data_IF_083189488113
#
_entry.id   IF_083189488113
#
_cell.length_a   1.000
_cell.length_b   1.000
_cell.length_c   1.000
_cell.angle_alpha   90.00
_cell.angle_beta   90.00
_cell.angle_gamma   90.00
#
_symmetry.space_group_name_H-M   'P 1'
#
loop_
_entity.id
_entity.type
_entity.pdbx_description
1 polymer ?
#
# COMPACT_ATOMS: atom_id res chain seq x y z
N UNK A 1 0.19 8.79 2.63
CA UNK A 1 -0.33 7.14 2.22
C UNK A 1 -0.48 7.98 0.72
N UNK A 2 -0.01 7.13 0.04
CA UNK A 2 -0.16 7.63 -1.56
C UNK A 2 -1.78 7.33 -1.95
N UNK A 3 -2.50 6.40 -1.22
CA UNK A 3 -3.79 6.51 -1.55
C UNK A 3 -4.51 6.56 -0.12
N UNK A 4 -5.87 6.88 -0.04
CA UNK A 4 -6.60 6.95 1.02
C UNK A 4 -7.53 5.74 1.51
N UNK A 5 -7.78 4.53 0.65
CA UNK A 5 -8.35 3.06 0.86
C UNK A 5 -7.84 1.97 -0.26
N UNK A 6 -8.02 0.94 -0.14
CA UNK A 6 -7.12 -0.23 -1.19
C UNK A 6 -5.80 -0.35 -0.94
N UNK A 7 -5.01 -0.46 0.01
CA UNK A 7 -3.82 -0.24 0.45
C UNK A 7 -3.11 0.67 -0.30
N UNK A 8 -2.09 1.39 0.24
CA UNK A 8 -1.38 2.45 -0.56
C UNK A 8 0.29 2.23 0.25
N UNK A 9 1.29 2.91 -0.39
CA UNK A 9 2.33 3.05 0.02
C UNK A 9 2.35 4.24 0.31
N UNK A 10 3.14 4.35 1.70
CA UNK A 10 4.04 5.53 2.04
C UNK A 10 5.56 5.63 2.46
N UNK A 11 6.06 7.04 1.97
CA UNK A 11 7.72 6.62 1.71
C UNK A 11 7.83 8.26 2.68
N UNK A 12 9.49 7.75 3.15
CA UNK A 12 9.90 9.13 3.89
C UNK A 12 11.27 8.86 3.27
N UNK A 13 11.68 9.93 3.33
CA UNK A 13 13.41 10.68 3.67
C UNK A 13 14.42 10.12 4.27
N UNK A 14 15.00 10.02 4.35
CA UNK A 14 16.11 9.29 5.06
C UNK A 14 17.68 9.23 4.62
N UNK A 15 18.57 9.27 5.67
CA UNK A 15 19.85 9.45 5.20
C UNK A 15 20.52 8.23 6.14
N UNK A 16 21.48 7.80 6.32
CA UNK A 16 22.50 7.08 7.15
C UNK A 16 23.96 8.39 7.24
N UNK A 17 24.14 8.58 8.91
CA UNK A 17 24.94 9.38 9.41
C UNK A 17 25.57 8.83 10.25
N UNK A 18 27.36 9.12 9.74
CA UNK A 18 28.69 8.76 10.29
C UNK A 18 28.24 9.34 11.71
N UNK A 19 29.55 8.35 12.63
CA UNK A 19 30.05 9.04 13.83
C UNK A 19 30.31 10.70 13.52
N UNK A 20 31.03 10.99 12.88
CA UNK A 20 31.94 12.14 12.32
C UNK A 20 30.26 13.55 12.22
N UNK A 21 29.01 12.84 11.83
CA UNK A 21 27.80 13.40 11.45
C UNK A 21 27.55 13.74 9.82
N UNK A 22 28.50 12.81 9.27
CA UNK A 22 28.27 12.80 7.96
C UNK A 22 27.48 12.46 7.17
N UNK A 23 26.07 12.71 6.51
CA UNK A 23 25.51 12.38 5.72
C UNK A 23 25.80 11.30 4.88
N UNK A 24 25.43 9.79 4.65
CA UNK A 24 25.83 9.27 3.73
C UNK A 24 24.56 8.58 2.87
N UNK A 25 24.33 7.88 2.11
CA UNK A 25 23.40 7.30 1.75
C UNK A 25 22.57 6.25 2.26
N UNK A 26 21.34 6.37 2.09
CA UNK A 26 20.01 5.23 3.00
C UNK A 26 20.67 3.58 2.80
N UNK A 27 20.95 3.64 2.04
CA UNK A 27 21.06 1.27 1.32
C UNK A 27 22.62 1.61 2.29
N UNK A 28 23.31 2.09 2.96
CA UNK A 28 24.32 1.84 3.92
C UNK A 28 23.55 1.53 5.05
N UNK A 29 22.75 2.12 5.55
CA UNK A 29 21.89 2.02 6.76
C UNK A 29 21.01 0.66 6.23
N UNK A 30 20.45 0.28 4.76
CA UNK A 30 19.31 -1.11 4.81
C UNK A 30 20.84 -2.33 4.81
N UNK A 31 21.55 -2.39 4.46
CA UNK A 31 22.82 -3.22 4.69
C UNK A 31 23.09 -3.46 6.02
N UNK A 32 23.11 -2.75 6.81
CA UNK A 32 23.68 -2.38 8.19
C UNK A 32 22.11 -3.54 8.87
N UNK A 33 21.46 -2.46 8.78
CA UNK A 33 20.04 -2.69 9.48
C UNK A 33 18.78 -3.07 8.82
N UNK A 34 18.98 -4.24 8.73
CA UNK A 34 17.92 -5.19 8.03
C UNK A 34 16.44 -4.34 8.20
N UNK A 35 15.61 -4.07 9.36
CA UNK A 35 14.67 -3.54 10.36
C UNK A 35 14.41 -1.88 9.64
N UNK A 36 15.70 -1.80 8.82
CA UNK A 36 15.56 -0.14 8.08
C UNK A 36 14.74 -0.27 6.70
N UNK A 37 13.69 0.48 7.30
CA UNK A 37 12.76 0.78 5.92
C UNK A 37 12.66 2.10 5.62
N UNK A 38 12.36 2.58 4.65
CA UNK A 38 11.99 3.95 4.49
C UNK A 38 10.30 3.82 3.83
N UNK A 39 9.80 2.32 3.68
CA UNK A 39 8.39 2.77 3.04
C UNK A 39 7.82 1.51 4.30
N UNK A 40 6.54 2.07 3.83
CA UNK A 40 5.75 0.90 4.75
C UNK A 40 4.23 0.82 3.74
N UNK A 41 3.25 0.02 3.93
CA UNK A 41 1.70 0.19 3.22
C UNK A 41 0.80 0.78 4.65
N UNK A 42 -0.19 0.93 3.78
CA UNK A 42 -0.80 2.80 4.94
C UNK A 42 -2.47 2.33 3.98
N UNK A 43 -3.36 2.56 4.78
CA UNK A 43 -4.89 2.75 4.63
C UNK A 43 -5.13 1.31 3.61
N UNK A 44 -5.52 0.25 4.78
CA UNK A 44 -5.67 -1.32 4.09
C UNK A 44 -7.43 -0.89 4.02
N UNK A 45 -7.85 -0.27 4.24
CA UNK A 45 -8.93 -0.27 3.85
C UNK A 45 -9.42 -0.64 2.86
N UNK A 46 -10.40 -1.23 2.26
CA UNK A 46 -10.91 -1.33 0.93
C UNK A 46 -12.06 0.47 0.46
N UNK A 47 -11.95 0.92 -0.62
CA UNK A 47 -12.54 1.59 -0.91
C UNK A 47 -14.12 1.52 -0.73
N UNK A 48 -14.97 2.50 -0.54
CA UNK A 48 -16.25 2.23 -0.57
C UNK A 48 -16.65 2.58 -2.07
N UNK A 49 -16.74 1.09 -2.97
CA UNK A 49 -17.46 0.66 -4.20
C UNK A 49 -18.94 1.00 -4.07
N UNK A 50 -19.77 1.62 -5.00
CA UNK A 50 -20.91 1.17 -5.17
C UNK A 50 -20.90 -0.20 -5.95
N UNK A 51 -21.67 -1.15 -4.98
CA UNK A 51 -21.78 -2.80 -5.05
C UNK A 51 -22.58 -2.93 -6.24
N UNK A 52 -22.34 -3.08 -7.33
CA UNK A 52 -23.12 -3.17 -8.95
C UNK A 52 -23.72 -4.72 -8.56
N UNK A 53 -24.56 -5.39 -8.25
CA UNK A 53 -25.31 -6.56 -7.65
C UNK A 53 -26.03 -7.01 -9.17
N UNK A 54 -25.65 -7.81 -10.07
CA UNK A 54 -25.86 -7.79 -11.25
C UNK A 54 -26.54 -8.80 -11.16
N UNK A 55 -28.58 -8.59 -11.18
CA UNK A 55 -28.98 -9.71 -10.89
C UNK A 55 -29.52 -9.79 -12.55
N UNK A 56 -29.43 -11.56 -13.14
CA UNK A 56 -29.56 -12.22 -13.91
C UNK A 56 -30.93 -12.59 -13.66
N UNK A 57 -32.08 -11.56 -14.16
CA UNK A 57 -33.24 -12.59 -14.66
C UNK A 57 -33.03 -14.25 -15.73
N UNK A 58 -33.38 -15.03 -15.28
CA UNK A 58 -33.53 -16.36 -16.17
C UNK A 58 -35.31 -15.92 -16.29
N UNK A 59 -35.94 -15.74 -17.50
CA UNK A 59 -37.16 -15.99 -17.89
C UNK A 59 -37.27 -17.51 -18.29
N UNK A 60 -37.47 -18.37 -17.62
CA UNK A 60 -38.19 -19.57 -17.81
C UNK A 60 -39.38 -19.75 -18.89
N UNK A 61 -38.62 -20.95 -19.78
CA UNK A 61 -39.57 -20.53 -20.92
C UNK A 61 -40.97 -21.41 -20.81
N UNK A 62 -40.93 -22.24 -20.20
CA UNK A 62 -42.19 -22.65 -19.55
C UNK A 62 -43.27 -23.05 -18.80
N UNK A 63 -44.00 -21.64 -18.81
CA UNK A 63 -45.19 -21.89 -18.01
C UNK A 63 -46.28 -23.26 -18.98
N UNK A 64 -46.78 -23.97 -17.85
CA UNK A 64 -47.54 -25.10 -18.12
C UNK A 64 -48.83 -24.46 -17.25
#
# INVERSE_FOLDING_TARGET
CSVTCDTGVESRNAFCATSEGVSESVEICQLIFPSFVTERTCNPVPCQGTVVDTFFYQTSPNGA
#
